data_IF_476593774624
#
_entry.id   IF_476593774624
#
_cell.length_a   1.000
_cell.length_b   1.000
_cell.length_c   1.000
_cell.angle_alpha   90.00
_cell.angle_beta   90.00
_cell.angle_gamma   90.00
#
_symmetry.space_group_name_H-M   'P 1'
#
loop_
_entity.id
_entity.type
_entity.pdbx_description
1 polymer ?
#
# COMPACT_ATOMS: atom_id res chain seq x y z
N UNK A 1 12.01 17.43 -7.03
CA UNK A 1 11.35 18.36 -7.59
C UNK A 1 10.97 19.66 -6.50
N UNK A 2 10.12 19.36 -5.44
CA UNK A 2 9.39 19.68 -4.49
C UNK A 2 11.07 20.59 -3.89
N UNK A 3 11.84 20.45 -3.88
CA UNK A 3 13.23 21.68 -3.46
C UNK A 3 13.36 22.68 -4.72
N UNK A 4 13.80 22.04 -6.04
CA UNK A 4 13.71 22.90 -6.61
C UNK A 4 12.67 23.96 -6.52
N UNK A 5 11.63 23.76 -7.02
CA UNK A 5 10.04 24.73 -6.62
C UNK A 5 10.23 25.65 -5.44
N UNK A 6 10.93 25.52 -4.16
CA UNK A 6 10.91 26.23 -3.11
C UNK A 6 12.10 26.89 -3.50
N UNK A 7 13.36 26.62 -3.89
CA UNK A 7 14.71 27.31 -4.52
C UNK A 7 14.22 28.74 -5.24
N UNK A 8 12.97 28.25 -6.59
CA UNK A 8 12.94 29.03 -7.19
C UNK A 8 11.67 30.22 -6.51
N UNK A 9 10.96 29.71 -5.88
CA UNK A 9 9.81 30.49 -5.06
C UNK A 9 10.61 31.62 -3.60
N UNK A 10 11.61 31.30 -4.19
CA UNK A 10 12.77 31.78 -2.36
C UNK A 10 13.53 33.03 -3.23
N UNK A 11 14.04 32.63 -4.70
CA UNK A 11 14.35 33.83 -5.67
C UNK A 11 13.64 34.67 -5.84
N UNK A 12 12.20 34.33 -5.95
CA UNK A 12 11.53 35.17 -6.54
C UNK A 12 10.95 36.23 -5.70
N UNK A 13 10.55 35.88 -4.08
CA UNK A 13 10.43 36.10 -3.53
C UNK A 13 11.58 37.32 -2.92
N UNK A 14 12.79 37.00 -2.76
CA UNK A 14 13.99 37.63 -2.66
C UNK A 14 14.32 39.08 -3.26
N UNK A 15 13.90 38.40 -4.71
CA UNK A 15 14.41 39.94 -6.38
C UNK A 15 12.90 41.13 -5.65
N UNK A 16 11.80 40.11 -5.16
CA UNK A 16 11.09 41.27 -5.01
C UNK A 16 10.91 42.13 -3.47
N UNK A 17 11.69 41.88 -2.87
CA UNK A 17 12.15 42.53 -1.65
C UNK A 17 13.26 43.26 -2.10
N UNK A 18 14.49 43.07 -2.72
CA UNK A 18 15.37 43.50 -2.59
C UNK A 18 15.39 44.83 -3.75
N UNK A 19 14.44 45.11 -4.57
CA UNK A 19 13.87 45.92 -5.92
C UNK A 19 12.64 46.71 -5.27
N UNK A 20 12.35 47.28 -4.60
CA UNK A 20 11.52 48.10 -3.78
C UNK A 20 12.32 49.50 -3.80
N UNK A 21 11.65 50.59 -4.78
CA UNK A 21 12.53 52.21 -4.78
C UNK A 21 11.89 52.91 -4.21
N UNK A 22 12.45 53.61 -3.59
CA UNK A 22 11.88 54.34 -2.37
C UNK A 22 10.75 55.71 -2.56
N UNK A 23 10.82 55.63 -3.95
CA UNK A 23 9.81 56.80 -4.52
C UNK A 23 8.23 56.29 -4.63
N UNK A 24 7.99 54.80 -4.38
CA UNK A 24 6.35 54.25 -4.73
C UNK A 24 5.83 54.89 -3.18
N UNK A 25 4.28 55.33 -4.53
CA UNK A 25 3.30 55.78 -3.07
C UNK A 25 3.21 54.42 -1.76
N UNK A 26 2.93 54.86 -0.84
CA UNK A 26 1.82 53.89 0.14
C UNK A 26 1.17 53.50 -0.46
N UNK A 27 1.54 52.37 -0.95
CA UNK A 27 0.37 51.38 -1.31
C UNK A 27 -0.45 51.25 0.42
N UNK A 28 -1.50 51.29 0.38
CA UNK A 28 -2.11 49.97 1.78
C UNK A 28 -1.08 48.51 2.12
N UNK A 29 -0.83 48.41 3.04
CA UNK A 29 -0.17 47.11 3.04
C UNK A 29 -0.95 45.97 2.74
N UNK A 30 -2.82 46.03 3.08
CA UNK A 30 -3.63 45.60 2.61
C UNK A 30 -3.47 45.48 1.29
N UNK A 31 -3.74 46.11 0.42
CA UNK A 31 -4.24 45.90 -0.74
C UNK A 31 -3.04 45.24 -1.84
N UNK A 32 -1.73 45.17 -1.33
CA UNK A 32 -0.29 43.98 -1.34
C UNK A 32 -0.63 42.86 -0.89
N UNK A 33 -0.95 42.64 0.37
CA UNK A 33 -1.22 41.29 0.78
C UNK A 33 -2.33 41.10 0.39
N UNK A 34 -4.13 41.21 0.10
CA UNK A 34 -4.62 40.60 -0.95
C UNK A 34 -4.22 40.22 -2.28
N UNK A 35 -3.30 40.90 -2.79
CA UNK A 35 -2.96 40.89 -4.42
C UNK A 35 -1.69 39.43 -4.19
N UNK A 36 -1.02 39.85 -2.95
CA UNK A 36 0.07 38.13 -2.83
C UNK A 36 -0.86 37.08 -2.55
N UNK A 37 -1.57 37.05 -1.99
CA UNK A 37 -2.53 35.59 -1.72
C UNK A 37 -3.37 35.82 -3.08
N UNK A 38 -3.87 36.18 -3.50
CA UNK A 38 -4.34 35.86 -4.44
C UNK A 38 -3.79 35.68 -5.62
N UNK A 39 -2.46 35.76 -5.88
CA UNK A 39 -1.77 35.32 -6.99
C UNK A 39 -0.87 34.00 -6.49
N UNK A 40 -0.31 34.13 -4.79
CA UNK A 40 0.15 32.50 -4.84
C UNK A 40 -1.29 31.29 -4.94
N UNK A 41 -2.48 32.10 -4.85
CA UNK A 41 -3.66 30.86 -4.74
C UNK A 41 -3.61 30.57 -6.00
N UNK A 42 -3.66 31.30 -7.46
CA UNK A 42 -3.80 30.86 -8.84
C UNK A 42 -2.57 30.05 -8.91
N UNK A 43 -1.04 30.54 -8.78
CA UNK A 43 0.10 29.72 -8.76
C UNK A 43 0.03 28.27 -8.13
N UNK A 44 -0.62 28.05 -7.24
CA UNK A 44 -1.01 26.54 -6.33
C UNK A 44 -2.39 26.37 -7.37
N UNK A 45 -3.17 26.86 -7.66
CA UNK A 45 -4.69 26.14 -8.23
C UNK A 45 -3.85 25.83 -9.94
N UNK A 46 -2.99 26.30 -10.66
CA UNK A 46 -2.31 26.36 -11.62
C UNK A 46 -1.46 25.16 -11.72
N UNK A 47 -0.78 24.80 -10.49
CA UNK A 47 0.61 23.87 -10.27
C UNK A 47 -0.39 22.61 -10.10
N UNK A 48 -1.98 22.77 -9.08
CA UNK A 48 -2.58 21.86 -9.23
C UNK A 48 -2.78 20.84 -10.61
N UNK A 49 -3.67 21.69 -11.26
CA UNK A 49 -4.36 21.75 -12.58
C UNK A 49 -3.40 21.16 -13.73
N UNK A 50 -2.52 21.31 -13.31
CA UNK A 50 -0.87 20.97 -14.32
C UNK A 50 -0.52 19.94 -13.83
N UNK A 51 -0.55 19.45 -13.14
CA UNK A 51 -0.03 18.27 -12.14
C UNK A 51 -1.26 17.20 -12.36
N UNK A 52 -2.35 17.28 -12.47
CA UNK A 52 -3.89 16.50 -12.85
C UNK A 52 -3.96 16.42 -14.37
N UNK A 53 -3.56 17.32 -14.90
CA UNK A 53 -3.13 17.33 -16.51
C UNK A 53 -2.16 16.31 -16.74
N UNK A 54 -1.38 16.56 -16.46
CA UNK A 54 0.00 15.72 -16.22
C UNK A 54 -0.29 14.66 -16.28
N UNK A 55 -0.90 13.86 -14.86
CA UNK A 55 -1.37 12.48 -14.47
C UNK A 55 -2.24 11.93 -15.66
N UNK A 56 -3.33 12.91 -16.02
CA UNK A 56 -4.09 12.42 -16.90
C UNK A 56 -3.76 12.24 -18.44
N UNK A 57 -2.50 12.75 -18.79
CA UNK A 57 -1.79 12.60 -19.99
C UNK A 57 -0.68 11.34 -20.39
N UNK A 58 -0.84 10.31 -18.91
CA UNK A 58 -0.33 8.83 -19.69
C UNK A 58 -1.30 7.86 -19.11
N UNK A 59 -1.81 7.61 -19.91
CA UNK A 59 -3.05 7.06 -20.14
C UNK A 59 -1.60 5.67 -19.49
N UNK A 60 -1.94 4.77 -18.68
CA UNK A 60 -1.34 3.42 -18.71
C UNK A 60 -2.05 2.44 -19.99
N UNK A 61 -1.92 2.61 -20.95
CA UNK A 61 -1.54 1.57 -21.91
C UNK A 61 -1.29 0.16 -21.47
N UNK A 62 -2.55 -0.65 -20.90
CA UNK A 62 -2.11 -1.44 -20.24
C UNK A 62 -0.96 -2.38 -21.02
N UNK A 63 0.15 -2.22 -20.88
CA UNK A 63 1.47 -3.05 -21.48
C UNK A 63 1.40 -4.26 -20.52
N UNK A 64 0.55 -5.49 -21.32
CA UNK A 64 0.81 -6.44 -20.61
C UNK A 64 1.70 -7.46 -20.55
N UNK A 65 2.92 -7.11 -21.17
CA UNK A 65 4.13 -7.30 -21.79
C UNK A 65 5.11 -7.34 -20.46
N UNK A 66 4.51 -5.62 -19.58
CA UNK A 66 5.69 -5.19 -19.00
C UNK A 66 5.42 -5.97 -17.33
N UNK A 67 4.59 -7.15 -16.86
CA UNK A 67 4.34 -8.07 -16.19
C UNK A 67 5.56 -9.04 -16.31
N UNK A 68 5.68 -9.56 -17.26
CA UNK A 68 6.46 -10.43 -17.21
C UNK A 68 8.14 -10.05 -17.50
N UNK A 69 8.18 -8.78 -18.09
CA UNK A 69 9.85 -8.63 -17.94
C UNK A 69 9.72 -8.07 -16.98
N UNK A 70 8.88 -7.36 -15.99
CA UNK A 70 9.39 -6.79 -14.38
C UNK A 70 9.32 -8.26 -13.70
N UNK A 71 8.67 -9.26 -13.90
CA UNK A 71 9.07 -10.50 -12.86
C UNK A 71 10.47 -10.84 -13.43
N UNK A 72 10.98 -10.81 -15.06
CA UNK A 72 12.27 -11.56 -15.03
C UNK A 72 12.85 -10.53 -14.59
N UNK A 73 12.97 -8.89 -13.60
CA UNK A 73 13.86 -8.04 -13.53
C UNK A 73 13.92 -8.22 -11.72
N UNK A 74 12.86 -8.70 -11.46
CA UNK A 74 12.61 -9.19 -10.01
C UNK A 74 13.26 -10.75 -9.60
N UNK A 75 13.57 -11.15 -10.66
CA UNK A 75 14.18 -12.54 -10.14
C UNK A 75 15.28 -11.94 -8.91
N UNK A 76 15.52 -13.34 -8.24
CA UNK A 76 16.41 -13.27 -6.78
C UNK A 76 18.49 -12.47 -7.19
N UNK A 77 18.50 -13.31 -8.44
CA UNK A 77 20.20 -12.91 -9.09
C UNK A 77 20.02 -11.62 -9.12
N UNK A 78 19.37 -10.82 -10.00
CA UNK A 78 19.40 -9.27 -9.80
C UNK A 78 18.99 -8.52 -9.32
N UNK A 79 18.01 -8.53 -8.10
CA UNK A 79 18.04 -8.01 -7.16
C UNK A 79 18.99 -8.30 -5.89
N UNK A 80 19.46 -9.23 -5.65
CA UNK A 80 20.64 -9.54 -4.92
C UNK A 80 21.71 -8.75 -5.21
N UNK A 81 22.07 -8.90 -6.66
CA UNK A 81 22.95 -7.70 -7.41
C UNK A 81 22.69 -6.46 -7.39
N UNK A 82 21.69 -5.73 -7.84
CA UNK A 82 21.38 -4.78 -8.18
C UNK A 82 21.24 -3.41 -6.49
N UNK A 83 20.50 -4.28 -5.42
CA UNK A 83 20.05 -3.58 -4.93
C UNK A 83 20.45 -3.48 -3.33
N UNK A 84 20.90 -2.52 -2.33
CA UNK A 84 21.70 -2.32 -1.27
C UNK A 84 20.65 -3.32 0.04
N UNK A 85 19.87 -2.66 -0.60
CA UNK A 85 18.38 -3.56 0.75
C UNK A 85 18.17 -4.61 0.73
N UNK A 86 18.13 -5.57 -0.49
CA UNK A 86 17.73 -7.00 -0.79
C UNK A 86 19.17 -7.58 -0.07
N UNK A 87 20.09 -7.05 -0.45
CA UNK A 87 21.45 -7.77 0.66
C UNK A 87 21.58 -7.49 2.14
N UNK A 88 20.63 -6.46 2.56
CA UNK A 88 20.39 -6.31 4.09
C UNK A 88 19.26 -7.17 4.80
N UNK A 89 18.52 -7.81 3.89
CA UNK A 89 17.57 -8.47 4.38
C UNK A 89 17.18 -9.77 3.39
N UNK A 90 18.59 -10.64 3.37
CA UNK A 90 18.34 -11.98 2.30
C UNK A 90 16.84 -13.09 2.75
N UNK A 91 16.90 -13.33 3.98
CA UNK A 91 14.98 -13.94 4.36
C UNK A 91 14.11 -13.16 3.86
N UNK A 92 13.94 -12.13 3.83
CA UNK A 92 12.77 -11.19 3.56
C UNK A 92 12.44 -11.60 1.87
N UNK A 93 13.52 -11.03 1.39
CA UNK A 93 13.94 -11.07 -0.30
C UNK A 93 13.77 -12.58 -0.83
N UNK A 94 14.27 -13.77 -0.12
CA UNK A 94 13.89 -14.86 -0.90
C UNK A 94 12.53 -15.39 -0.59
N UNK A 95 11.79 -15.15 0.80
CA UNK A 95 10.16 -14.91 0.85
C UNK A 95 9.28 -14.19 -0.03
N UNK A 96 9.99 -13.03 -0.48
CA UNK A 96 9.52 -12.40 -1.46
C UNK A 96 9.42 -12.28 -2.59
N UNK A 97 10.61 -13.18 -3.07
CA UNK A 97 11.08 -14.01 -5.00
C UNK A 97 10.08 -15.19 -4.71
N UNK A 98 10.06 -15.57 -3.69
CA UNK A 98 9.28 -17.09 -3.57
C UNK A 98 7.57 -16.72 -3.61
N UNK A 99 6.98 -15.55 -3.16
CA UNK A 99 5.66 -15.11 -3.21
C UNK A 99 5.73 -14.70 -4.49
N UNK A 100 6.54 -13.45 -5.27
CA UNK A 100 5.99 -13.68 -6.80
C UNK A 100 5.99 -14.50 -7.54
N UNK A 101 6.76 -15.57 -7.30
CA UNK A 101 6.71 -16.58 -8.16
C UNK A 101 5.65 -17.56 -8.08
N UNK A 102 5.22 -17.48 -7.21
CA UNK A 102 3.84 -18.50 -7.42
C UNK A 102 2.67 -17.33 -7.28
N UNK A 103 3.02 -15.89 -7.58
CA UNK A 103 1.49 -15.59 -8.08
C UNK A 103 1.14 -16.10 -9.59
N UNK A 104 -0.26 -16.04 -9.80
CA UNK A 104 -0.65 -16.35 -11.30
C UNK A 104 -1.00 -15.10 -12.09
N UNK A 105 -0.87 -14.93 -13.06
CA UNK A 105 -1.13 -13.74 -14.20
C UNK A 105 -1.95 -12.61 -13.80
N UNK A 106 -2.98 -13.21 -13.42
CA UNK A 106 -3.84 -11.99 -12.91
C UNK A 106 -3.21 -11.59 -11.84
N UNK A 107 -3.31 -12.14 -10.89
CA UNK A 107 -2.16 -11.47 -9.43
C UNK A 107 -1.08 -10.67 -9.65
N UNK A 108 -0.42 -11.36 -10.79
CA UNK A 108 1.03 -10.38 -10.86
C UNK A 108 0.89 -8.92 -11.64
N UNK A 109 -0.62 -9.24 -12.88
CA UNK A 109 -1.20 -7.93 -13.28
C UNK A 109 -1.20 -7.08 -12.46
N UNK A 110 -2.24 -7.44 -11.68
CA UNK A 110 -3.26 -6.65 -10.65
C UNK A 110 -1.64 -5.60 -9.94
N UNK A 111 -0.76 -6.64 -9.10
CA UNK A 111 0.64 -6.46 -8.30
C UNK A 111 1.10 -5.34 -9.52
N UNK A 112 1.32 -5.35 -10.45
CA UNK A 112 1.84 -4.67 -11.74
C UNK A 112 1.52 -3.27 -12.19
N UNK A 113 0.60 -3.46 -12.00
CA UNK A 113 -0.43 -1.89 -12.31
C UNK A 113 -0.58 -1.02 -11.18
N UNK A 114 -0.81 -1.66 -9.63
CA UNK A 114 -0.10 -0.96 -8.38
C UNK A 114 0.84 -0.32 -8.20
N UNK A 115 2.10 -1.04 -8.58
CA UNK A 115 3.28 -0.86 -8.78
C UNK A 115 3.51 0.42 -9.59
N UNK A 116 2.83 0.30 -10.50
CA UNK A 116 2.73 1.59 -12.02
C UNK A 116 2.04 2.81 -11.50
N UNK A 117 1.49 2.39 -11.00
CA UNK A 117 0.50 3.63 -10.18
C UNK A 117 1.19 4.37 -9.04
N UNK A 118 2.03 3.72 -8.24
CA UNK A 118 3.11 4.35 -7.13
C UNK A 118 4.29 4.57 -8.16
N UNK A 119 4.64 3.94 -8.75
CA UNK A 119 5.91 4.75 -9.82
C UNK A 119 5.65 6.40 -10.39
N UNK A 120 3.92 6.30 -10.55
CA UNK A 120 3.96 7.52 -11.36
C UNK A 120 3.36 8.54 -10.47
N UNK A 121 2.85 8.07 -9.29
CA UNK A 121 3.08 9.02 -7.77
C UNK A 121 4.33 9.83 -7.80
N UNK A 122 5.47 8.93 -7.81
CA UNK A 122 6.77 9.66 -7.51
C UNK A 122 6.82 10.64 -8.71
N UNK A 123 6.52 10.45 -10.10
CA UNK A 123 6.87 11.17 -11.07
C UNK A 123 7.69 10.23 -11.81
N UNK A 124 7.87 9.15 -12.06
CA UNK A 124 8.70 8.17 -13.08
C UNK A 124 7.50 6.93 -13.52
N UNK A 125 8.17 6.50 -14.62
CA UNK A 125 7.48 4.98 -15.06
C UNK A 125 8.21 3.88 -14.71
N UNK A 126 7.14 3.07 -14.52
CA UNK A 126 7.70 1.69 -14.38
C UNK A 126 8.12 0.94 -15.58
N UNK A 127 8.03 1.56 -16.63
CA UNK A 127 8.69 1.11 -18.00
C UNK A 127 10.40 1.36 -17.63
N UNK A 128 10.94 2.69 -16.92
CA UNK A 128 12.43 2.62 -16.95
C UNK A 128 12.85 2.08 -16.19
N UNK A 129 12.07 0.81 -15.52
CA UNK A 129 13.33 -0.55 -14.73
C UNK A 129 13.98 -1.06 -15.87
N UNK A 130 12.92 -1.20 -16.87
CA UNK A 130 12.98 -2.37 -17.49
C UNK A 130 13.98 -1.87 -19.19
N UNK A 131 13.53 -1.33 -19.49
CA UNK A 131 14.19 -0.38 -20.36
C UNK A 131 15.56 0.10 -20.07
N UNK A 132 16.47 0.11 -21.07
CA UNK A 132 17.72 0.70 -20.94
C UNK A 132 18.06 2.17 -21.42
N UNK A 133 16.73 3.03 -21.04
CA UNK A 133 17.05 4.66 -21.52
C UNK A 133 17.26 5.54 -20.42
N UNK A 134 17.36 4.66 -19.20
CA UNK A 134 18.06 5.79 -18.52
C UNK A 134 19.24 5.54 -17.47
N UNK A 135 19.96 6.93 -17.30
CA UNK A 135 21.04 7.06 -17.06
C UNK A 135 21.46 6.30 -15.85
N UNK A 136 22.73 5.23 -15.86
CA UNK A 136 23.09 4.76 -14.87
C UNK A 136 22.40 4.81 -12.91
N UNK A 137 22.61 6.29 -12.77
CA UNK A 137 22.84 6.68 -11.57
C UNK A 137 21.28 6.74 -11.26
N UNK A 138 20.36 7.38 -12.37
CA UNK A 138 19.12 7.47 -11.86
C UNK A 138 18.24 6.16 -11.83
N UNK A 139 18.99 5.36 -12.94
CA UNK A 139 18.24 3.82 -12.55
C UNK A 139 18.52 3.34 -11.43
N UNK A 140 19.41 3.38 -10.62
CA UNK A 140 19.73 2.67 -9.48
C UNK A 140 18.68 3.02 -8.29
N UNK A 141 19.09 4.75 -8.29
CA UNK A 141 17.81 4.88 -7.71
C UNK A 141 16.73 4.75 -7.96
N UNK A 142 16.00 4.32 -9.06
CA UNK A 142 14.14 3.87 -9.31
C UNK A 142 14.57 2.78 -8.64
N UNK A 143 15.66 1.48 -9.17
CA UNK A 143 15.37 0.21 -8.66
C UNK A 143 15.74 0.13 -7.49
N UNK A 144 16.34 0.81 -6.60
CA UNK A 144 16.16 0.94 -4.97
C UNK A 144 15.24 0.99 -4.42
N UNK A 145 14.19 2.18 -5.08
CA UNK A 145 13.21 2.69 -4.50
C UNK A 145 11.78 1.72 -5.35
N UNK A 146 11.98 1.57 -5.89
CA UNK A 146 10.92 -0.10 -6.46
C UNK A 146 11.01 -0.87 -5.73
N UNK A 147 12.20 -1.49 -5.75
CA UNK A 147 12.73 -2.72 -4.80
C UNK A 147 12.10 -2.39 -3.09
N UNK A 148 12.32 -1.06 -2.84
CA UNK A 148 11.86 -1.29 -1.28
C UNK A 148 10.00 -1.23 -1.16
N UNK A 149 9.52 -0.45 -2.39
CA UNK A 149 7.83 -0.04 -2.05
C UNK A 149 7.73 -2.00 -2.72
N UNK A 150 8.09 -2.52 -3.39
CA UNK A 150 8.23 -4.19 -3.50
C UNK A 150 7.71 -5.03 -2.35
N UNK A 151 9.00 -5.14 -1.30
CA UNK A 151 9.33 -5.36 0.37
C UNK A 151 7.64 -4.64 1.25
N UNK A 152 7.83 -3.91 0.91
CA UNK A 152 6.65 -2.76 1.49
C UNK A 152 5.29 -4.04 1.29
N UNK A 153 5.13 -3.52 0.15
CA UNK A 153 3.56 -4.17 -0.55
C UNK A 153 3.49 -5.30 0.02
N UNK A 154 4.88 -6.59 -0.63
CA UNK A 154 4.42 -7.70 0.32
C UNK A 154 4.44 -7.63 1.81
N UNK A 155 5.25 -7.06 2.32
CA UNK A 155 5.14 -7.37 4.36
C UNK A 155 3.58 -6.14 4.03
N UNK A 156 3.17 -5.97 3.88
CA UNK A 156 1.70 -5.22 4.00
C UNK A 156 0.68 -6.52 3.93
N UNK A 157 0.81 -7.49 2.52
CA UNK A 157 -0.35 -8.39 2.23
C UNK A 157 -0.27 -8.95 3.59
N UNK A 158 0.98 -9.36 4.33
CA UNK A 158 0.94 -10.00 5.56
C UNK A 158 -0.07 -9.82 6.42
N UNK A 159 -0.30 -8.65 6.38
CA UNK A 159 -1.93 -7.77 7.15
C UNK A 159 -2.91 -8.56 7.14
N UNK A 160 -3.20 -8.47 5.57
CA UNK A 160 -4.54 -8.92 5.22
C UNK A 160 -5.39 -9.74 6.19
N UNK A 161 -4.62 -10.62 7.22
CA UNK A 161 -5.32 -11.23 7.86
C UNK A 161 -6.34 -10.60 9.06
N UNK A 162 -5.20 -9.65 9.35
CA UNK A 162 -5.67 -8.54 10.47
C UNK A 162 -6.85 -7.60 10.04
N UNK A 163 -6.34 -7.19 8.45
CA UNK A 163 -7.71 -6.74 8.18
C UNK A 163 -8.96 -7.19 7.99
N UNK A 164 -9.31 -8.34 7.78
CA UNK A 164 -9.83 -9.38 8.00
C UNK A 164 -10.82 -9.53 9.46
N UNK A 165 -10.01 -9.51 10.29
CA UNK A 165 -9.87 -9.61 11.67
C UNK A 165 -10.34 -8.68 12.37
N UNK A 166 -10.15 -7.25 11.71
CA UNK A 166 -10.32 -6.13 12.16
C UNK A 166 -12.04 -5.59 11.34
N UNK A 167 -12.36 -6.15 10.46
CA UNK A 167 -13.31 -5.91 9.57
C UNK A 167 -14.70 -6.60 10.39
N UNK A 168 -13.90 -8.33 10.79
CA UNK A 168 -15.03 -9.09 11.05
C UNK A 168 -15.12 -8.69 12.76
N UNK A 169 -14.48 -7.95 13.08
CA UNK A 169 -14.68 -7.12 15.00
C UNK A 169 -15.71 -6.10 14.84
N UNK A 170 -15.73 -5.31 13.62
CA UNK A 170 -16.15 -4.24 13.41
C UNK A 170 -18.10 -4.57 13.65
N UNK A 171 -18.36 -5.77 13.07
CA UNK A 171 -19.22 -5.93 12.48
C UNK A 171 -19.70 -7.49 12.50
N UNK A 172 -19.30 -8.84 13.85
CA UNK A 172 -19.59 -9.97 13.59
C UNK A 172 -20.47 -10.84 13.53
N UNK A 173 -21.80 -9.95 13.08
CA UNK A 173 -23.27 -10.38 12.57
C UNK A 173 -23.09 -10.94 11.17
N UNK A 174 -22.03 -9.98 10.41
CA UNK A 174 -22.31 -10.20 8.77
C UNK A 174 -21.63 -11.27 8.17
N UNK A 175 -22.28 -11.92 7.47
CA UNK A 175 -22.59 -13.23 6.73
C UNK A 175 -21.22 -13.39 6.05
N UNK A 176 -20.63 -12.68 5.76
CA UNK A 176 -19.56 -12.62 4.71
C UNK A 176 -18.07 -12.39 5.83
N UNK A 177 -18.37 -12.73 7.21
CA UNK A 177 -17.05 -12.95 7.49
C UNK A 177 -17.31 -13.97 8.29
N UNK A 178 -18.82 -14.42 8.25
CA UNK A 178 -19.03 -15.47 9.45
C UNK A 178 -17.83 -16.93 8.88
N UNK A 179 -17.95 -17.69 7.95
CA UNK A 179 -16.81 -18.48 7.75
C UNK A 179 -14.86 -18.21 8.15
N UNK A 180 -14.79 -17.08 8.18
CA UNK A 180 -13.22 -16.88 8.96
C UNK A 180 -13.76 -16.85 9.78
N UNK A 181 -14.52 -16.18 10.57
CA UNK A 181 -14.46 -16.40 12.33
C UNK A 181 -15.09 -17.79 13.04
N UNK A 182 -15.61 -18.37 12.31
CA UNK A 182 -15.83 -19.67 12.95
C UNK A 182 -14.09 -20.47 12.69
N UNK A 183 -13.43 -20.69 12.03
CA UNK A 183 -12.37 -21.46 11.56
C UNK A 183 -11.30 -20.71 12.29
N UNK A 184 -11.15 -19.47 12.60
CA UNK A 184 -10.27 -19.08 13.59
C UNK A 184 -10.88 -19.06 15.29
N UNK A 185 -12.00 -19.06 15.38
CA UNK A 185 -12.67 -19.77 16.84
C UNK A 185 -12.49 -21.33 16.92
N UNK A 186 -12.60 -22.47 15.97
CA UNK A 186 -12.58 -23.29 16.42
C UNK A 186 -11.00 -23.53 16.60
N UNK A 187 -10.07 -22.90 15.30
CA UNK A 187 -8.65 -23.33 15.85
C UNK A 187 -8.12 -22.91 17.23
N UNK A 188 -8.11 -21.62 18.10
CA UNK A 188 -8.66 -21.24 18.70
C UNK A 188 -8.50 -22.21 19.85
N UNK A 189 -9.97 -23.01 20.02
CA UNK A 189 -10.42 -24.00 20.71
C UNK A 189 -9.33 -25.71 20.68
N UNK A 190 -9.07 -25.55 19.60
CA UNK A 190 -7.89 -26.82 18.94
C UNK A 190 -6.54 -26.52 19.42
N UNK A 191 -6.30 -25.03 19.69
CA UNK A 191 -4.87 -24.57 20.27
C UNK A 191 -4.71 -24.52 21.95
N UNK A 192 -6.23 -24.99 22.34
CA UNK A 192 -6.48 -24.92 23.79
C UNK A 192 -6.10 -23.27 24.42
N UNK A 193 -5.92 -22.20 23.44
CA UNK A 193 -6.17 -20.76 23.87
C UNK A 193 -8.46 -20.17 24.27
N UNK A 194 -9.54 -20.76 23.94
CA UNK A 194 -10.04 -21.22 24.27
C UNK A 194 -11.24 -22.09 24.54
N UNK A 195 -11.77 -22.00 26.07
CA UNK A 195 -12.35 -23.04 26.14
C UNK A 195 -13.95 -22.97 26.23
N UNK A 196 -14.69 -23.33 25.51
CA UNK A 196 -16.15 -23.04 25.19
C UNK A 196 -16.79 -23.23 26.29
N UNK A 197 -17.86 -22.77 26.99
CA UNK A 197 -19.00 -23.25 28.19
C UNK A 197 -20.01 -23.48 27.30
N UNK A 198 -20.15 -24.72 27.86
CA UNK A 198 -21.15 -25.77 27.75
C UNK A 198 -22.56 -24.98 27.18
N UNK A 199 -23.11 -24.13 28.34
CA UNK A 199 -23.97 -23.16 28.10
C UNK A 199 -24.16 -22.70 26.65
N UNK A 200 -23.28 -22.09 26.15
CA UNK A 200 -23.20 -21.48 24.83
C UNK A 200 -24.30 -22.06 23.81
N UNK A 201 -24.06 -23.21 23.61
CA UNK A 201 -24.49 -24.09 23.29
C UNK A 201 -26.29 -23.55 22.56
N UNK A 202 -26.70 -23.51 24.25
CA UNK A 202 -28.28 -23.26 24.34
C UNK A 202 -28.52 -21.22 23.80
N UNK A 203 -27.69 -20.45 24.50
CA UNK A 203 -27.45 -19.02 24.27
C UNK A 203 -27.86 -18.32 22.72
N UNK A 204 -28.75 -17.43 22.82
CA UNK A 204 -29.04 -16.69 21.52
C UNK A 204 -27.64 -16.32 20.81
N UNK A 205 -28.41 -16.08 19.62
CA UNK A 205 -27.24 -16.13 18.48
C UNK A 205 -26.21 -14.70 18.82
N UNK A 206 -26.66 -13.88 19.19
CA UNK A 206 -26.46 -12.50 19.58
C UNK A 206 -25.47 -12.55 20.90
N UNK A 207 -25.75 -13.55 21.52
CA UNK A 207 -24.99 -13.68 22.91
C UNK A 207 -23.84 -14.44 22.66
N UNK A 208 -23.75 -15.69 21.85
CA UNK A 208 -22.82 -16.54 20.93
C UNK A 208 -21.85 -15.50 20.11
N UNK A 209 -22.37 -14.43 19.44
CA UNK A 209 -20.84 -13.91 18.91
C UNK A 209 -20.47 -12.81 19.79
N UNK A 210 -20.97 -12.42 20.47
CA UNK A 210 -20.32 -11.40 21.85
C UNK A 210 -19.36 -12.46 22.52
N UNK A 211 -19.99 -13.49 22.67
CA UNK A 211 -18.79 -14.81 23.05
C UNK A 211 -17.57 -14.78 22.80
N UNK A 212 -18.07 -15.28 21.77
CA UNK A 212 -16.95 -15.46 20.19
C UNK A 212 -15.76 -14.33 19.99
N UNK A 213 -16.49 -13.17 20.24
CA UNK A 213 -15.65 -11.63 20.13
C UNK A 213 -14.63 -11.64 21.25
N UNK A 214 -15.14 -12.07 22.24
CA UNK A 214 -14.75 -11.64 23.87
C UNK A 214 -13.39 -12.67 23.86
N UNK A 215 -13.90 -14.04 23.33
CA UNK A 215 -12.89 -14.97 23.90
C UNK A 215 -11.82 -15.10 22.75
N UNK A 216 -12.05 -14.37 21.44
CA UNK A 216 -10.93 -14.26 20.31
C UNK A 216 -10.38 -13.10 20.70
N UNK A 217 -10.40 -12.08 21.64
CA UNK A 217 -9.75 -11.09 22.26
C UNK A 217 -8.89 -11.31 23.21
N UNK A 218 -9.29 -12.04 24.14
CA UNK A 218 -8.69 -12.90 25.26
C UNK A 218 -7.55 -13.71 24.94
N UNK A 219 -7.68 -14.80 24.01
CA UNK A 219 -6.96 -15.37 23.22
C UNK A 219 -5.74 -14.93 22.87
N UNK A 220 -5.98 -13.45 22.26
CA UNK A 220 -4.78 -12.51 21.59
C UNK A 220 -4.00 -11.85 22.65
N UNK A 221 -4.81 -11.39 23.55
CA UNK A 221 -3.56 -11.23 24.76
C UNK A 221 -3.14 -12.18 25.48
N UNK A 222 -3.72 -13.16 25.37
CA UNK A 222 -3.22 -14.73 25.76
C UNK A 222 -1.52 -14.96 25.30
N UNK A 223 -1.93 -14.98 24.45
CA UNK A 223 -0.38 -15.85 23.15
C UNK A 223 -0.48 -14.86 21.98
N UNK A 224 -0.44 -13.92 21.55
CA UNK A 224 -0.09 -13.22 20.43
C UNK A 224 0.42 -13.33 19.47
N UNK A 225 1.48 -14.55 19.59
CA UNK A 225 2.42 -15.40 18.68
C UNK A 225 1.43 -16.33 17.80
N UNK A 226 0.88 -17.25 18.73
CA UNK A 226 0.10 -18.17 18.54
C UNK A 226 -1.15 -18.04 17.74
N UNK A 227 -1.70 -16.87 18.72
CA UNK A 227 -2.84 -15.93 17.87
C UNK A 227 -2.67 -15.27 16.37
N UNK A 228 -1.62 -15.14 16.12
CA UNK A 228 -1.39 -14.53 15.01
C UNK A 228 -0.71 -15.33 13.72
N UNK A 229 -0.70 -16.70 14.12
CA UNK A 229 -0.24 -17.43 13.05
C UNK A 229 -1.47 -18.48 12.99
N UNK A 230 -2.30 -18.72 13.88
CA UNK A 230 -4.13 -19.25 13.47
C UNK A 230 -4.83 -18.52 12.62
N UNK A 231 -4.64 -16.78 12.71
CA UNK A 231 -5.53 -15.76 12.14
C UNK A 231 -4.92 -16.17 11.00
N UNK A 232 -3.65 -16.36 10.40
CA UNK A 232 -3.56 -16.42 9.07
C UNK A 232 -3.92 -17.25 8.42
N UNK A 233 -3.80 -18.50 8.85
CA UNK A 233 -4.10 -20.23 8.52
C UNK A 233 -5.62 -19.91 8.21
N UNK A 234 -6.51 -19.25 9.20
CA UNK A 234 -7.95 -19.43 9.34
C UNK A 234 -8.33 -17.97 8.21
N UNK A 235 -7.94 -17.23 7.49
CA UNK A 235 -7.68 -16.33 6.17
C UNK A 235 -7.34 -16.92 5.34
N UNK A 236 -6.26 -17.47 5.15
CA UNK A 236 -5.89 -18.20 3.93
C UNK A 236 -6.67 -19.45 3.14
N UNK A 237 -7.39 -20.13 4.36
CA UNK A 237 -8.18 -21.04 4.28
C UNK A 237 -10.07 -20.44 3.29
N UNK A 238 -10.28 -19.99 4.35
CA UNK A 238 -11.47 -18.40 4.05
C UNK A 238 -11.38 -17.96 2.57
N UNK A 239 -10.30 -17.33 2.27
CA UNK A 239 -10.03 -17.21 0.83
C UNK A 239 -10.01 -18.61 -0.42
N UNK A 240 -9.08 -19.38 0.05
CA UNK A 240 -9.68 -20.60 -0.79
C UNK A 240 -10.54 -21.47 -1.24
N UNK A 241 -11.47 -21.53 0.14
CA UNK A 241 -13.07 -21.73 0.08
C UNK A 241 -13.92 -20.65 -0.91
N UNK A 242 -13.83 -19.39 -0.60
CA UNK A 242 -14.15 -18.04 -1.93
C UNK A 242 -13.73 -18.60 -2.93
N UNK A 243 -12.77 -19.24 -3.22
CA UNK A 243 -12.53 -18.98 -4.65
C UNK A 243 -12.96 -19.68 -5.70
N UNK A 244 -12.94 -21.09 -4.56
CA UNK A 244 -13.55 -22.26 -5.42
C UNK A 244 -15.09 -22.42 -5.13
N UNK A 245 -15.76 -21.52 -4.20
CA UNK A 245 -17.06 -21.29 -4.71
C UNK A 245 -17.10 -20.83 -5.85
N UNK A 246 -16.67 -19.28 -6.16
CA UNK A 246 -16.69 -18.55 -7.32
C UNK A 246 -15.96 -19.82 -8.80
N UNK A 247 -15.16 -20.35 -8.17
CA UNK A 247 -15.12 -21.23 -9.48
C UNK A 247 -16.21 -22.27 -10.05
N UNK A 248 -17.16 -22.82 -9.38
CA UNK A 248 -18.21 -23.35 -9.35
C UNK A 248 -19.60 -23.04 -9.72
N UNK A 249 -19.74 -21.59 -9.34
CA UNK A 249 -20.58 -21.12 -9.94
C UNK A 249 -20.52 -20.44 -11.56
N UNK A 250 -19.01 -20.62 -11.91
CA UNK A 250 -19.00 -19.63 -13.32
C UNK A 250 -19.88 -20.96 -14.40
#
# INVERSE_FOLDING_TARGET
>A
MVIIIIAVLLVVTGIVLLWQPAWLPKFSRQQTANRMTQATSKVIETAKETVEKAGERFPLRRRPELAGRFKEWLSQAELERRTTVYKSLPADAAEFTAWLQGLGDKDLGDFTQELGGFCQSQGFDLAWLVDAQVPGEIKRLVEETVGLYCLAAWKSHGLSPYATYRAWRSDPGNDKHLAFAQRLYSRLVAAGLVTPPPDLLYAPEQERQAYVAKAMEAAAAQDLRTFVSLLKDAAAEAKAEETLAMATTA
#
